data_IF_030497858797
#
_entry.id   IF_030497858797
#
_cell.length_a   1.000
_cell.length_b   1.000
_cell.length_c   1.000
_cell.angle_alpha   90.00
_cell.angle_beta   90.00
_cell.angle_gamma   90.00
#
_symmetry.space_group_name_H-M   'P 1'
#
loop_
_entity.id
_entity.type
_entity.pdbx_description
1 polymer ?
#
# COMPACT_ATOMS: atom_id res chain seq x y z
N UNK A 1 -27.68 -47.96 -11.60
CA UNK A 1 -26.70 -48.06 -10.48
C UNK A 1 -25.89 -46.79 -10.42
N UNK A 2 -26.10 -45.94 -9.11
CA UNK A 2 -25.42 -44.79 -9.16
C UNK A 2 -24.30 -45.16 -8.18
N UNK A 3 -23.17 -44.80 -9.00
CA UNK A 3 -21.79 -44.60 -8.49
C UNK A 3 -21.74 -43.48 -7.51
N UNK A 4 -22.02 -43.60 -6.18
CA UNK A 4 -21.75 -42.52 -4.79
C UNK A 4 -19.83 -42.30 -5.14
N UNK A 5 -19.80 -41.65 -5.61
CA UNK A 5 -18.05 -41.05 -5.28
C UNK A 5 -18.05 -41.18 -4.02
N UNK A 6 -17.06 -41.42 -3.24
CA UNK A 6 -16.61 -40.92 -1.58
C UNK A 6 -16.56 -39.82 -1.75
N UNK A 7 -17.70 -39.26 -1.17
CA UNK A 7 -16.67 -37.50 -0.42
C UNK A 7 -15.93 -37.87 0.27
N UNK A 8 -14.49 -37.69 -0.43
CA UNK A 8 -13.12 -36.83 1.08
C UNK A 8 -13.70 -35.66 1.26
N UNK A 9 -13.53 -35.47 2.73
CA UNK A 9 -13.53 -34.55 3.48
C UNK A 9 -12.27 -33.43 2.83
N UNK A 10 -12.75 -32.44 2.27
CA UNK A 10 -11.85 -31.64 1.45
C UNK A 10 -11.15 -30.65 2.93
N UNK A 11 -10.07 -31.03 2.87
CA UNK A 11 -9.31 -30.61 3.45
C UNK A 11 -9.44 -28.72 3.24
N UNK A 12 -10.20 -27.77 3.81
CA UNK A 12 -10.43 -26.55 3.23
C UNK A 12 -9.27 -25.89 3.66
N UNK A 13 -8.20 -25.45 2.57
CA UNK A 13 -7.10 -24.71 3.00
C UNK A 13 -7.62 -23.09 3.02
N UNK A 14 -7.28 -23.01 4.14
CA UNK A 14 -7.54 -21.29 4.44
C UNK A 14 -6.75 -19.96 3.54
N UNK A 15 -7.17 -19.38 2.33
CA UNK A 15 -7.11 -18.49 2.21
C UNK A 15 -6.71 -17.05 2.38
N UNK A 16 -5.26 -16.85 2.69
CA UNK A 16 -5.04 -15.62 3.26
C UNK A 16 -6.06 -14.11 2.59
N UNK A 17 -6.43 -13.73 3.07
CA UNK A 17 -7.22 -12.46 2.34
C UNK A 17 -6.68 -11.01 2.76
N UNK A 18 -6.64 -10.23 1.64
CA UNK A 18 -6.53 -8.51 1.70
C UNK A 18 -7.21 -7.61 1.65
N UNK A 19 -7.85 -6.75 1.90
CA UNK A 19 -8.95 -6.16 1.19
C UNK A 19 -8.07 -4.79 0.75
N UNK A 20 -7.96 -4.24 -0.19
CA UNK A 20 -7.35 -2.83 -0.58
C UNK A 20 -8.51 -1.97 -0.83
N UNK A 21 -8.33 -0.86 -0.51
CA UNK A 21 -9.20 0.56 -0.14
C UNK A 21 -8.37 1.25 -0.57
N UNK A 22 -8.46 1.69 -2.49
CA UNK A 22 -7.71 3.11 -2.79
C UNK A 22 -8.55 3.16 -3.99
N UNK A 23 -8.28 4.26 -4.84
CA UNK A 23 -8.26 4.71 -6.37
C UNK A 23 -8.06 3.23 -7.45
N UNK A 24 -8.66 3.97 -8.44
CA UNK A 24 -8.39 2.86 -9.79
C UNK A 24 -7.64 3.67 -10.85
N UNK A 25 -6.23 3.07 -10.91
CA UNK A 25 -5.73 3.04 -12.44
C UNK A 25 -6.19 2.55 -13.43
N UNK A 26 -6.59 3.38 -14.14
CA UNK A 26 -7.13 2.71 -15.98
C UNK A 26 -5.69 2.01 -16.47
N UNK A 27 -4.76 2.63 -16.52
CA UNK A 27 -2.90 1.93 -17.02
C UNK A 27 -2.91 1.35 -15.99
N UNK A 28 -3.19 0.60 -14.92
CA UNK A 28 -2.78 -0.75 -14.65
C UNK A 28 -1.59 -0.52 -13.64
N UNK A 29 -1.03 0.47 -13.52
CA UNK A 29 0.82 0.37 -12.83
C UNK A 29 0.13 0.51 -11.73
N UNK A 30 -0.35 1.32 -10.72
CA UNK A 30 -1.57 1.63 -9.89
C UNK A 30 -2.10 1.70 -9.00
N UNK A 31 -2.48 2.03 -8.23
CA UNK A 31 -4.03 2.02 -7.25
C UNK A 31 -4.66 0.55 -7.30
N UNK A 32 -5.56 0.22 -7.06
CA UNK A 32 -5.72 -1.31 -6.80
C UNK A 32 -5.82 -2.09 -7.84
N UNK A 33 -5.29 -1.37 -8.93
CA UNK A 33 -4.83 -2.72 -10.03
C UNK A 33 -3.41 -2.99 -9.53
N UNK A 34 -2.55 -2.16 -9.57
CA UNK A 34 -1.02 -2.79 -8.28
C UNK A 34 -1.28 -3.56 -7.56
N UNK A 35 -2.51 -2.80 -6.47
CA UNK A 35 -2.46 -4.00 -5.22
C UNK A 35 -2.99 -5.08 -5.15
N UNK A 36 -4.13 -5.11 -6.14
CA UNK A 36 -4.38 -6.83 -6.72
C UNK A 36 -3.18 -7.55 -6.86
N UNK A 37 -2.52 -6.94 -8.44
CA UNK A 37 -1.34 -8.06 -8.58
C UNK A 37 -0.37 -7.89 -7.28
N UNK A 38 0.03 -7.37 -6.94
CA UNK A 38 1.39 -7.35 -5.69
C UNK A 38 0.48 -8.55 -4.76
N UNK A 39 -0.64 -8.25 -4.21
CA UNK A 39 -1.15 -9.27 -3.28
C UNK A 39 -1.43 -10.60 -3.86
N UNK A 40 -1.81 -10.64 -5.28
CA UNK A 40 -1.89 -12.02 -5.55
C UNK A 40 -0.47 -12.57 -6.40
N UNK A 41 0.06 -11.69 -6.14
CA UNK A 41 1.63 -12.62 -6.64
C UNK A 41 2.30 -12.75 -5.25
N UNK A 42 1.80 -12.25 -4.38
CA UNK A 42 2.53 -12.74 -2.58
C UNK A 42 1.28 -13.97 -2.25
N UNK A 43 0.66 -14.29 -2.87
CA UNK A 43 0.56 -16.11 -2.45
C UNK A 43 -1.43 -15.74 -1.56
N UNK A 44 -2.22 -14.26 -1.57
CA UNK A 44 -2.80 -13.82 -1.25
C UNK A 44 -4.45 -13.31 -2.02
N UNK A 45 -5.38 -13.90 -1.43
CA UNK A 45 -6.76 -13.50 -2.14
C UNK A 45 -6.97 -12.10 -1.79
N UNK A 46 -6.97 -11.19 -3.14
CA UNK A 46 -7.57 -9.61 -3.08
C UNK A 46 -9.12 -9.30 -3.46
N UNK A 47 -9.57 -8.61 -2.20
CA UNK A 47 -10.73 -8.32 -2.90
C UNK A 47 -10.01 -6.53 -2.64
N UNK A 48 -11.32 -5.77 -2.67
CA UNK A 48 -10.94 -3.94 -3.42
C UNK A 48 -12.45 -3.30 -2.79
N UNK A 49 -12.37 -2.12 -2.32
CA UNK A 49 -13.26 -1.36 -2.53
C UNK A 49 -12.73 0.14 -2.82
N UNK A 50 -13.27 0.55 -3.69
CA UNK A 50 -12.69 1.41 -4.98
C UNK A 50 -13.53 3.01 -4.23
N UNK A 51 -12.45 4.02 -4.37
CA UNK A 51 -12.61 5.14 -3.93
C UNK A 51 -12.93 6.39 -4.65
N UNK A 52 -12.47 6.19 -5.87
CA UNK A 52 -12.36 7.18 -7.07
C UNK A 52 -11.96 6.15 -8.48
N UNK A 53 -12.27 6.61 -9.40
CA UNK A 53 -12.08 6.13 -10.79
C UNK A 53 -11.39 7.13 -11.34
N UNK A 54 -10.35 6.53 -11.82
CA UNK A 54 -9.07 7.67 -12.41
C UNK A 54 -9.23 7.61 -14.15
N UNK A 55 -9.09 8.16 -15.28
CA UNK A 55 -8.56 8.44 -16.47
C UNK A 55 -6.84 8.76 -16.57
N UNK A 56 -6.83 7.31 -16.30
CA UNK A 56 -5.13 7.25 -16.36
C UNK A 56 -4.35 6.55 -16.64
N UNK A 57 -3.04 7.16 -17.49
CA UNK A 57 -1.98 5.95 -18.43
C UNK A 57 -0.41 6.67 -17.79
N UNK A 58 0.70 6.04 -18.09
CA UNK A 58 1.69 6.53 -18.08
C UNK A 58 2.16 7.91 -18.46
N UNK A 59 1.79 8.87 -18.68
CA UNK A 59 1.89 9.95 -18.76
C UNK A 59 0.98 11.05 -18.02
N UNK A 60 -0.02 10.47 -17.00
CA UNK A 60 -0.31 11.52 -16.20
C UNK A 60 -2.23 10.85 -15.94
N UNK A 61 -2.61 11.54 -14.98
CA UNK A 61 -4.31 11.88 -14.78
C UNK A 61 -5.05 13.22 -15.49
N UNK A 62 -5.70 12.18 -16.37
CA UNK A 62 -6.66 13.32 -16.75
C UNK A 62 -8.21 13.15 -16.16
N UNK A 63 -8.50 12.60 -15.60
CA UNK A 63 -9.60 12.56 -14.83
C UNK A 63 -9.78 11.89 -13.58
N UNK A 64 -10.60 12.25 -12.48
CA UNK A 64 -10.84 11.52 -11.40
C UNK A 64 -12.36 12.00 -10.68
N UNK A 65 -12.65 10.16 -10.66
CA UNK A 65 -14.26 10.56 -10.97
C UNK A 65 -14.38 10.09 -9.19
N UNK A 66 -14.65 10.74 -8.34
CA UNK A 66 -15.30 10.23 -6.63
C UNK A 66 -16.53 8.97 -6.71
N UNK A 67 -16.11 7.93 -6.14
CA UNK A 67 -16.97 7.01 -5.89
C UNK A 67 -18.06 7.19 -4.89
N UNK A 68 -19.34 7.50 -4.89
CA UNK A 68 -20.26 8.04 -3.70
C UNK A 68 -19.98 7.10 -3.03
N UNK A 69 -19.87 8.39 -1.33
CA UNK A 69 -20.06 7.78 -0.05
C UNK A 69 -20.57 6.44 0.35
N UNK A 70 -21.85 6.18 0.18
CA UNK A 70 -22.80 5.35 0.40
C UNK A 70 -22.25 3.75 -0.63
N UNK A 71 -22.12 3.86 -1.57
CA UNK A 71 -21.44 3.02 -2.54
C UNK A 71 -20.06 2.33 -2.03
N UNK A 72 -18.79 3.67 -1.69
CA UNK A 72 -17.73 3.30 -0.99
C UNK A 72 -17.76 2.01 0.06
N UNK A 73 -19.15 2.85 1.21
CA UNK A 73 -19.14 2.08 2.57
C UNK A 73 -20.14 0.55 1.84
N UNK A 74 -20.81 0.54 1.03
CA UNK A 74 -21.49 -0.69 0.93
C UNK A 74 -20.58 -1.85 0.29
N UNK A 75 -19.38 -1.25 -0.71
CA UNK A 75 -18.16 -2.07 -0.90
C UNK A 75 -17.48 -2.83 0.46
N UNK A 76 -17.07 -1.84 1.47
CA UNK A 76 -16.39 -2.03 1.88
C UNK A 76 -17.31 -3.52 2.93
N UNK A 77 -18.24 -3.04 3.25
CA UNK A 77 -19.36 -3.69 4.10
C UNK A 77 -19.56 -4.79 3.39
N UNK A 78 -20.09 -5.12 2.15
CA UNK A 78 -20.23 -6.47 1.44
C UNK A 78 -18.94 -7.54 1.41
N UNK A 79 -18.07 -6.66 1.31
CA UNK A 79 -16.54 -7.64 1.54
C UNK A 79 -16.20 -8.24 3.16
N UNK A 80 -16.43 -6.99 3.91
CA UNK A 80 -16.13 -7.57 5.54
C UNK A 80 -16.90 -8.77 5.95
N UNK A 81 -18.19 -8.39 5.68
CA UNK A 81 -18.92 -9.22 6.34
C UNK A 81 -19.21 -11.00 5.62
N UNK A 82 -18.81 -10.92 4.88
CA UNK A 82 -18.98 -11.69 3.83
C UNK A 82 -17.32 -13.00 3.78
N UNK A 83 -16.30 -12.26 3.14
CA UNK A 83 -15.61 -12.68 2.85
C UNK A 83 -14.61 -12.63 4.11
N UNK A 84 -14.46 -11.22 4.71
CA UNK A 84 -13.55 -10.98 5.69
C UNK A 84 -12.57 -10.59 5.59
N UNK A 85 -11.28 -10.25 5.88
CA UNK A 85 -9.90 -9.75 5.79
C UNK A 85 -8.86 -10.27 6.58
N UNK A 86 -7.72 -10.30 6.47
CA UNK A 86 -7.01 -10.94 7.40
C UNK A 86 -5.70 -9.54 7.23
N UNK A 87 -5.81 -8.06 6.22
CA UNK A 87 -5.22 -6.86 6.39
C UNK A 87 -5.98 -6.41 5.42
N UNK A 88 -5.45 -5.14 6.03
CA UNK A 88 -6.40 -3.95 5.03
C UNK A 88 -4.95 -3.31 4.21
N UNK A 89 -5.22 -3.00 2.84
CA UNK A 89 -3.99 -1.75 2.48
C UNK A 89 -5.22 -0.71 2.01
N UNK A 90 -4.49 0.61 2.51
CA UNK A 90 -5.38 1.44 2.72
C UNK A 90 -4.13 2.47 1.18
N UNK A 91 -4.81 2.70 -0.06
CA UNK A 91 -3.76 3.64 -0.67
C UNK A 91 -4.57 4.88 -0.57
N UNK A 92 -5.09 5.34 -2.34
CA UNK A 92 -5.77 7.25 -2.54
C UNK A 92 -7.20 7.45 -1.48
N UNK A 93 -6.83 8.01 -0.71
CA UNK A 93 -8.25 8.95 0.15
C UNK A 93 -8.35 10.23 -0.25
N UNK A 94 -8.98 10.81 -1.39
CA UNK A 94 -9.31 11.72 -1.85
C UNK A 94 -9.82 13.25 -0.96
N UNK A 95 -10.56 13.12 -0.33
CA UNK A 95 -11.50 13.39 0.87
C UNK A 95 -11.46 13.63 2.34
N UNK A 96 -11.91 14.27 3.00
CA UNK A 96 -12.33 14.34 4.35
C UNK A 96 -13.13 13.14 4.96
N UNK A 97 -14.32 13.00 3.68
CA UNK A 97 -15.25 12.38 4.27
C UNK A 97 -15.03 10.88 4.18
N UNK A 98 -14.40 10.60 3.10
CA UNK A 98 -13.64 9.51 2.65
C UNK A 98 -12.74 8.73 3.90
N UNK A 99 -11.47 9.66 3.95
CA UNK A 99 -11.30 9.05 4.90
C UNK A 99 -11.84 8.92 6.53
N UNK A 100 -12.57 9.59 6.99
CA UNK A 100 -13.73 9.51 7.87
C UNK A 100 -14.36 8.16 7.93
N UNK A 101 -15.07 8.04 7.02
CA UNK A 101 -15.54 6.69 6.38
C UNK A 101 -14.75 5.56 6.20
N UNK A 102 -13.81 5.32 6.04
CA UNK A 102 -12.28 4.08 6.32
C UNK A 102 -12.34 3.84 7.87
N UNK A 103 -12.09 5.27 8.37
CA UNK A 103 -11.53 5.15 10.08
C UNK A 103 -12.82 4.24 10.37
N UNK A 104 -14.01 4.82 9.93
CA UNK A 104 -15.01 4.29 11.14
C UNK A 104 -15.61 2.75 10.10
N UNK A 105 -15.12 2.09 9.29
CA UNK A 105 -15.13 1.08 9.12
C UNK A 105 -14.04 0.19 9.90
N UNK A 106 -13.39 0.42 10.12
CA UNK A 106 -11.79 -0.10 10.52
C UNK A 106 -12.18 -0.11 11.95
N UNK A 107 -12.92 1.02 12.31
CA UNK A 107 -13.48 0.54 14.30
C UNK A 107 -14.29 -0.14 14.13
N UNK A 108 -15.22 -0.14 13.35
CA UNK A 108 -16.70 -1.21 13.29
C UNK A 108 -16.22 -2.59 13.17
N UNK A 109 -15.39 -2.89 12.31
CA UNK A 109 -14.99 -4.50 11.92
C UNK A 109 -13.92 -4.87 12.73
N UNK A 110 -13.38 -3.93 13.94
CA UNK A 110 -11.83 -4.32 14.54
C UNK A 110 -10.68 -4.78 13.85
N UNK A 111 -10.63 -4.32 12.71
CA UNK A 111 -9.49 -4.61 12.51
C UNK A 111 -8.53 -3.52 12.45
N UNK A 112 -7.02 -4.80 12.78
CA UNK A 112 -5.64 -4.30 13.38
C UNK A 112 -4.42 -4.28 12.30
N UNK A 113 -4.94 -5.31 11.22
CA UNK A 113 -3.85 -5.30 10.18
C UNK A 113 -4.03 -4.44 9.37
N UNK A 114 -3.95 -3.28 9.70
CA UNK A 114 -3.92 -1.66 8.60
C UNK A 114 -2.46 -1.67 8.09
N UNK A 115 -2.25 -1.27 6.92
CA UNK A 115 -1.76 -0.83 5.85
C UNK A 115 -1.75 0.50 5.36
N UNK A 116 -1.12 1.60 6.18
CA UNK A 116 -1.53 3.09 5.06
C UNK A 116 -0.36 3.30 4.20
N UNK A 117 -0.54 3.53 3.39
CA UNK A 117 0.02 4.40 2.41
C UNK A 117 -0.60 5.71 2.45
N UNK A 118 0.02 6.26 2.71
CA UNK A 118 -0.64 7.65 2.76
C UNK A 118 -0.12 8.60 1.17
N UNK A 119 -1.10 8.28 0.58
CA UNK A 119 -0.96 8.66 -1.00
C UNK A 119 -1.18 10.14 -1.26
N UNK A 120 -0.66 11.34 -1.20
CA UNK A 120 -0.73 12.81 -1.52
C UNK A 120 -0.73 13.19 -2.94
N UNK A 121 0.37 12.66 -3.46
CA UNK A 121 0.63 13.07 -5.09
C UNK A 121 0.49 11.70 -5.80
N UNK A 122 0.67 12.07 -7.40
CA UNK A 122 0.49 10.60 -7.87
C UNK A 122 1.76 11.07 -8.64
N UNK A 123 2.85 9.68 -9.04
CA UNK A 123 3.57 9.86 -9.97
C UNK A 123 4.03 11.09 -11.21
N UNK A 124 3.16 11.75 -11.26
CA UNK A 124 3.14 12.42 -12.61
C UNK A 124 3.27 14.19 -11.64
N UNK A 125 3.06 14.16 -10.59
CA UNK A 125 2.79 15.30 -9.57
C UNK A 125 1.15 15.49 -9.32
N UNK A 126 0.05 15.51 -10.05
CA UNK A 126 -1.24 15.72 -9.32
C UNK A 126 -1.41 15.40 -7.88
N UNK A 127 -1.97 16.29 -7.44
CA UNK A 127 -2.52 16.46 -6.28
C UNK A 127 -3.51 15.17 -6.31
N UNK A 128 -3.15 14.71 -5.45
CA UNK A 128 -4.71 13.18 -5.13
C UNK A 128 -5.47 13.34 -3.78
N UNK A 129 -5.07 14.38 -2.42
CA UNK A 129 -5.74 14.46 -1.46
C UNK A 129 -6.43 15.79 -1.41
N UNK A 130 -7.32 16.61 -0.67
CA UNK A 130 -7.50 17.30 0.09
C UNK A 130 -6.58 17.61 1.18
N UNK A 131 -6.22 19.33 1.35
CA UNK A 131 -5.71 19.85 2.72
C UNK A 131 -6.35 19.43 3.96
N UNK A 132 -7.39 19.50 3.90
CA UNK A 132 -8.52 19.24 5.07
C UNK A 132 -8.51 17.57 5.54
N UNK A 133 -7.92 16.66 4.32
CA UNK A 133 -8.38 15.25 4.77
C UNK A 133 -7.14 14.59 5.06
N UNK A 134 -6.00 15.57 5.15
CA UNK A 134 -4.67 15.37 5.57
C UNK A 134 -4.74 15.20 7.68
N UNK A 135 -5.21 16.40 7.69
CA UNK A 135 -5.81 16.61 9.06
C UNK A 135 -6.33 15.34 9.92
N UNK A 136 -7.35 15.15 8.83
CA UNK A 136 -8.40 13.84 9.49
C UNK A 136 -7.43 12.74 9.19
N UNK A 137 -6.78 12.15 8.48
CA UNK A 137 -5.79 11.06 8.09
C UNK A 137 -5.01 11.48 9.64
N UNK A 138 -4.18 12.45 9.56
CA UNK A 138 -3.22 12.15 10.89
C UNK A 138 -4.52 11.97 12.32
N UNK A 139 -5.11 12.46 12.80
CA UNK A 139 -5.88 12.45 13.82
C UNK A 139 -6.87 11.47 13.69
N UNK A 140 -7.06 10.88 12.72
CA UNK A 140 -7.89 9.02 13.04
C UNK A 140 -7.51 8.36 12.62
N UNK A 141 -6.86 8.40 11.35
CA UNK A 141 -6.48 7.12 10.49
C UNK A 141 -5.12 6.39 10.43
N UNK A 142 -4.23 7.26 10.76
CA UNK A 142 -3.24 7.12 11.22
C UNK A 142 -2.76 6.40 12.74
N UNK A 143 -3.66 6.37 13.79
CA UNK A 143 -3.79 6.05 14.58
C UNK A 143 -4.03 4.21 14.75
N UNK A 144 -5.05 4.34 13.88
CA UNK A 144 -5.62 2.66 13.43
C UNK A 144 -4.65 1.81 12.38
N UNK A 145 -3.76 2.98 12.02
CA UNK A 145 -2.67 1.81 11.21
C UNK A 145 -1.91 0.70 11.72
N UNK A 146 -1.80 -0.17 11.57
CA UNK A 146 -0.28 -0.99 12.14
C UNK A 146 0.75 -0.32 11.75
N UNK A 147 1.13 0.04 9.89
CA UNK A 147 2.00 0.84 9.38
C UNK A 147 1.88 1.58 8.85
N UNK A 148 2.41 2.64 8.56
CA UNK A 148 1.89 3.77 7.62
C UNK A 148 3.70 3.45 6.50
N UNK A 149 3.21 4.04 5.09
CA UNK A 149 4.36 3.76 4.70
C UNK A 149 4.83 5.19 3.86
N UNK A 150 5.12 5.79 4.45
CA UNK A 150 5.70 7.20 3.77
C UNK A 150 6.60 7.32 2.71
N UNK A 151 6.80 8.12 1.85
CA UNK A 151 7.67 8.29 1.17
C UNK A 151 8.51 9.85 1.65
N UNK A 152 9.76 10.52 1.53
CA UNK A 152 9.78 11.87 1.61
C UNK A 152 9.34 13.22 1.51
N UNK A 153 8.39 13.39 0.49
CA UNK A 153 7.48 14.43 0.57
C UNK A 153 6.28 14.08 1.66
N UNK A 154 5.82 12.86 1.60
CA UNK A 154 4.51 13.06 2.09
C UNK A 154 5.03 12.51 4.09
N UNK A 155 6.48 12.42 4.32
CA UNK A 155 7.00 12.20 5.67
C UNK A 155 6.99 13.99 5.78
N UNK A 156 7.49 14.58 5.07
CA UNK A 156 7.37 16.24 5.23
C UNK A 156 6.16 16.47 5.69
N UNK A 157 5.34 16.39 4.93
CA UNK A 157 3.71 16.66 4.65
C UNK A 157 3.45 16.78 6.29
N UNK A 158 3.53 15.13 6.38
CA UNK A 158 3.11 14.51 7.85
C UNK A 158 3.76 15.37 9.13
N UNK A 159 4.83 15.19 9.33
CA UNK A 159 5.92 15.42 10.49
C UNK A 159 5.76 17.23 10.63
N UNK A 160 5.23 17.58 9.36
CA UNK A 160 5.80 19.09 9.31
C UNK A 160 7.06 19.87 9.15
N UNK A 161 7.92 19.03 9.11
CA UNK A 161 9.64 19.50 9.28
C UNK A 161 10.11 18.65 7.40
N UNK A 162 10.50 19.90 7.06
CA UNK A 162 11.92 19.71 6.03
C UNK A 162 12.74 18.13 5.96
N UNK A 163 13.05 17.70 5.65
CA UNK A 163 14.17 16.58 5.49
C UNK A 163 15.06 16.88 4.36
N UNK A 164 15.97 17.21 4.84
CA UNK A 164 16.97 17.67 4.24
C UNK A 164 18.09 16.03 4.27
N UNK A 165 18.66 15.36 4.74
CA UNK A 165 19.45 14.12 5.02
C UNK A 165 19.26 12.87 5.66
N UNK A 166 19.34 11.90 5.19
CA UNK A 166 18.84 10.47 5.53
C UNK A 166 19.25 10.28 7.40
N UNK A 167 20.34 10.87 7.80
CA UNK A 167 20.46 10.86 8.98
C UNK A 167 18.69 11.02 10.28
N UNK A 168 18.34 12.25 9.70
CA UNK A 168 16.93 12.44 10.25
C UNK A 168 15.97 11.32 10.41
N UNK A 169 16.19 10.47 9.22
CA UNK A 169 14.81 9.81 8.85
C UNK A 169 14.63 8.91 10.52
N UNK A 170 15.46 8.38 11.31
CA UNK A 170 14.98 7.87 13.03
C UNK A 170 13.92 8.77 13.30
N UNK A 171 14.43 9.71 13.92
CA UNK A 171 13.58 10.87 14.56
C UNK A 171 12.26 11.39 13.73
N UNK A 172 12.39 10.99 12.63
CA UNK A 172 11.09 11.45 11.13
C UNK A 172 10.23 10.22 11.72
N UNK A 173 11.10 8.80 11.42
CA UNK A 173 9.81 7.60 11.98
C UNK A 173 9.50 7.61 12.98
N UNK A 174 9.96 8.13 14.40
CA UNK A 174 9.59 8.06 15.55
C UNK A 174 8.37 9.25 15.36
N UNK A 175 8.84 10.32 15.08
CA UNK A 175 7.89 11.72 15.12
C UNK A 175 6.78 11.07 14.51
N UNK A 176 6.98 10.56 13.29
CA UNK A 176 5.67 9.52 12.60
C UNK A 176 4.62 8.29 13.53
N UNK A 177 5.36 8.20 14.41
CA UNK A 177 4.75 6.85 14.77
C UNK A 177 3.46 7.06 15.85
N UNK A 178 2.95 8.01 15.88
CA UNK A 178 2.42 8.91 16.95
C UNK A 178 1.75 8.08 18.34
N UNK A 179 3.27 8.66 19.08
CA UNK A 179 3.17 7.97 20.14
C UNK A 179 3.37 6.25 20.61
N UNK A 180 4.50 5.67 19.83
CA UNK A 180 4.75 4.39 19.09
C UNK A 180 3.11 3.31 19.50
N UNK A 181 2.43 4.12 18.75
CA UNK A 181 0.97 3.19 18.31
C UNK A 181 0.99 2.71 16.93
N UNK A 182 1.93 3.69 15.83
CA UNK A 182 1.84 3.07 14.61
C UNK A 182 3.24 3.18 14.02
N UNK A 183 3.96 1.87 13.41
CA UNK A 183 4.85 1.92 13.19
C UNK A 183 5.12 2.25 11.27
N UNK A 184 6.53 2.68 11.25
CA UNK A 184 6.92 3.76 10.15
C UNK A 184 7.49 2.74 9.17
N UNK A 185 7.21 2.59 7.71
CA UNK A 185 8.15 2.43 7.05
C UNK A 185 8.83 3.59 5.81
N UNK A 186 9.49 4.62 6.30
CA UNK A 186 10.44 5.45 5.50
C UNK A 186 11.21 5.23 4.42
N UNK A 187 10.57 5.64 3.03
CA UNK A 187 10.99 5.14 1.94
C UNK A 187 12.18 6.24 1.45
N UNK A 188 13.45 5.92 1.25
CA UNK A 188 14.30 7.01 0.55
C UNK A 188 14.39 7.12 -0.62
N UNK A 189 13.57 6.59 -1.78
CA UNK A 189 13.53 6.52 -2.94
C UNK A 189 13.61 7.97 -3.77
N UNK A 190 13.43 9.07 -2.92
CA UNK A 190 13.93 10.75 -3.77
C UNK A 190 14.82 11.55 -3.55
N UNK A 191 15.79 10.18 -2.21
CA UNK A 191 17.19 11.04 -2.23
C UNK A 191 17.89 10.82 -3.40
N UNK A 192 19.22 11.99 -3.66
CA UNK A 192 19.94 11.05 -4.46
C UNK A 192 21.08 10.20 -3.81
N UNK A 193 21.34 9.27 -4.79
CA UNK A 193 22.79 8.54 -4.77
C UNK A 193 22.33 6.87 -5.22
N UNK A 194 23.48 6.29 -5.31
CA UNK A 194 23.37 5.13 -5.83
C UNK A 194 23.07 4.17 -4.50
N UNK A 195 22.71 4.27 -3.56
CA UNK A 195 22.51 3.29 -2.43
C UNK A 195 21.15 4.41 -1.86
N UNK A 196 19.81 3.19 -1.75
CA UNK A 196 19.12 4.06 -1.19
C UNK A 196 18.71 3.05 0.43
N UNK A 197 18.38 3.18 1.34
CA UNK A 197 17.83 2.65 2.48
C UNK A 197 16.72 2.96 2.73
N UNK A 198 15.32 1.98 3.04
CA UNK A 198 14.56 2.70 3.83
C UNK A 198 14.55 2.26 4.99
N UNK A 199 14.18 3.43 6.04
CA UNK A 199 14.06 2.91 7.62
C UNK A 199 13.03 2.43 7.69
N UNK A 200 12.85 1.40 8.85
CA UNK A 200 11.81 0.53 9.36
C UNK A 200 11.81 0.98 10.75
N UNK A 201 10.88 1.44 11.37
CA UNK A 201 10.56 2.11 12.93
C UNK A 201 9.23 0.90 13.33
N UNK A 202 9.70 -0.34 13.57
CA UNK A 202 8.80 -0.69 14.52
C UNK A 202 8.06 -0.76 15.93
N UNK A 203 7.16 0.01 15.97
CA UNK A 203 6.27 0.49 17.28
C UNK A 203 5.99 -0.87 18.54
N UNK A 204 6.18 -1.39 18.46
CA UNK A 204 5.77 -2.76 18.75
C UNK A 204 7.06 -3.29 19.60
N UNK A 205 7.98 -2.96 19.29
CA UNK A 205 9.22 -3.16 19.82
C UNK A 205 10.44 -2.16 20.20
N UNK A 206 10.05 -0.92 19.23
CA UNK A 206 10.97 0.20 19.51
C UNK A 206 12.16 -0.19 18.59
N UNK A 207 12.40 -0.80 17.70
CA UNK A 207 13.50 -1.39 16.92
C UNK A 207 13.35 -0.90 15.72
N UNK A 208 14.42 -0.18 15.32
CA UNK A 208 14.92 0.25 13.57
C UNK A 208 15.39 -0.66 13.10
N UNK A 209 14.99 -1.19 11.66
CA UNK A 209 15.62 -2.11 10.48
C UNK A 209 15.99 -0.71 9.58
N UNK A 210 17.00 -0.93 9.00
CA UNK A 210 17.56 -0.73 7.94
C UNK A 210 17.03 -1.49 6.53
N UNK A 211 16.73 -1.25 5.47
CA UNK A 211 16.32 -1.70 4.59
C UNK A 211 17.13 -1.12 2.94
N UNK A 212 18.35 -1.79 2.93
CA UNK A 212 19.17 -0.69 1.74
C UNK A 212 18.79 -1.43 0.60
N UNK A 213 19.02 -0.90 -0.61
CA UNK A 213 18.95 -1.27 -1.69
C UNK A 213 20.08 -0.38 -2.82
N UNK A 214 19.64 -1.09 -3.71
CA UNK A 214 20.47 -0.10 -4.89
C UNK A 214 19.38 0.46 -5.92
N UNK A 215 19.89 2.00 -6.60
CA UNK A 215 18.79 2.28 -7.18
C UNK A 215 19.15 1.51 -9.04
N UNK A 216 18.07 1.75 -9.10
CA UNK A 216 17.56 1.07 -10.71
C UNK A 216 17.03 2.30 -11.31
N UNK A 217 18.17 2.28 -12.50
CA UNK A 217 17.95 3.26 -13.63
C UNK A 217 17.07 2.99 -14.50
N UNK A 218 15.87 3.47 -14.51
CA UNK A 218 14.86 3.46 -15.12
C UNK A 218 13.52 4.05 -14.99
N UNK A 219 13.08 4.45 -16.00
CA UNK A 219 11.82 5.08 -15.92
C UNK A 219 10.20 4.25 -15.41
N UNK A 220 10.51 3.00 -15.60
CA UNK A 220 9.52 2.03 -14.63
C UNK A 220 9.28 1.74 -13.39
N UNK A 221 8.75 3.24 -12.77
CA UNK A 221 8.60 3.47 -11.09
C UNK A 221 7.20 3.55 -11.25
N UNK A 222 6.06 4.08 -12.12
CA UNK A 222 4.63 3.91 -11.42
C UNK A 222 3.90 3.03 -10.70
N UNK A 223 3.61 3.17 -9.17
CA UNK A 223 2.89 2.18 -8.29
C UNK A 223 3.61 1.72 -7.52
N UNK A 224 5.12 1.56 -7.66
CA UNK A 224 6.10 1.17 -6.38
C UNK A 224 5.58 1.52 -4.83
N UNK A 225 5.16 3.03 -4.78
CA UNK A 225 4.31 2.89 -3.56
C UNK A 225 3.31 1.82 -3.46
N UNK A 226 2.25 2.15 -4.14
CA UNK A 226 1.07 1.45 -3.83
C UNK A 226 1.68 -0.82 -3.66
N UNK A 227 2.80 -1.10 -4.88
CA UNK A 227 3.58 -2.35 -4.77
C UNK A 227 3.91 -2.71 -3.11
N UNK A 228 5.01 -1.76 -2.99
CA UNK A 228 5.68 -2.20 -1.56
C UNK A 228 4.43 -2.38 -0.31
N UNK A 229 3.51 -1.39 -0.16
CA UNK A 229 2.51 -1.02 0.56
C UNK A 229 1.60 -2.57 0.57
N UNK A 230 1.04 -2.66 -0.55
CA UNK A 230 0.31 -4.17 -0.75
C UNK A 230 1.14 -5.23 -0.55
N UNK A 231 2.41 -5.64 -1.04
CA UNK A 231 2.91 -6.39 -0.14
C UNK A 231 3.08 -6.67 1.19
N UNK A 232 3.85 -5.39 1.75
CA UNK A 232 3.36 -5.65 3.54
C UNK A 232 1.88 -5.89 3.64
N UNK A 233 1.08 -5.39 3.02
CA UNK A 233 -0.43 -6.08 3.70
C UNK A 233 -0.29 -7.72 3.20
N UNK A 234 -0.19 -8.29 2.28
CA UNK A 234 -0.26 -9.83 2.15
C UNK A 234 0.67 -10.64 3.23
N UNK A 235 1.90 -9.83 3.78
CA UNK A 235 2.78 -9.96 3.99
C UNK A 235 2.61 -10.64 5.59
N UNK A 236 1.76 -9.69 6.48
CA UNK A 236 1.12 -9.11 7.19
C UNK A 236 -0.01 -10.25 7.51
N UNK A 237 -1.02 -10.32 6.41
CA UNK A 237 -2.06 -11.16 6.31
C UNK A 237 -1.36 -12.69 6.40
N UNK A 238 -0.11 -13.09 5.87
CA UNK A 238 0.40 -14.27 6.18
C UNK A 238 0.85 -14.75 7.69
N UNK A 239 1.02 -13.86 8.16
CA UNK A 239 1.12 -13.83 9.80
C UNK A 239 2.61 -13.86 9.73
N UNK A 240 3.15 -13.00 8.52
CA UNK A 240 4.76 -12.85 9.21
C UNK A 240 4.65 -11.89 10.15
N UNK A 241 5.67 -11.32 10.93
CA UNK A 241 5.96 -10.34 11.71
C UNK A 241 6.15 -8.87 11.60
N UNK A 242 6.01 -7.39 11.85
CA UNK A 242 6.19 -7.04 11.38
C UNK A 242 7.61 -6.23 10.41
N UNK A 243 8.39 -6.78 11.08
CA UNK A 243 9.82 -6.62 10.41
C UNK A 243 10.08 -7.46 9.65
N UNK A 244 9.70 -8.59 9.39
CA UNK A 244 9.75 -10.19 8.62
C UNK A 244 8.91 -9.72 7.29
N UNK A 245 7.25 -8.75 8.00
CA UNK A 245 6.60 -8.11 6.22
C UNK A 245 7.73 -7.39 5.64
N UNK A 246 8.30 -6.44 6.28
CA UNK A 246 8.30 -4.83 6.10
C UNK A 246 10.02 -5.47 5.16
N UNK A 247 10.91 -6.49 5.39
CA UNK A 247 11.84 -7.25 4.54
C UNK A 247 11.29 -7.67 3.51
N UNK A 248 10.30 -8.67 3.59
CA UNK A 248 9.20 -9.60 2.56
C UNK A 248 9.05 -9.00 1.24
N UNK A 249 7.99 -7.50 2.15
CA UNK A 249 8.22 -6.59 1.19
C UNK A 249 9.13 -5.45 0.29
N UNK A 250 9.78 -5.24 0.61
CA UNK A 250 11.15 -4.56 0.03
C UNK A 250 11.83 -5.39 -0.96
N UNK A 251 12.03 -6.70 -0.83
CA UNK A 251 12.30 -7.93 -1.19
C UNK A 251 11.71 -7.43 -2.54
N UNK A 252 10.57 -7.79 -2.40
CA UNK A 252 9.57 -7.88 -3.39
C UNK A 252 9.30 -6.58 -4.14
N UNK A 253 9.73 -5.66 -4.03
CA UNK A 253 9.13 -4.47 -4.72
C UNK A 253 10.87 -4.24 -5.52
N UNK A 254 11.86 -4.57 -5.22
CA UNK A 254 13.44 -4.50 -5.84
C UNK A 254 13.29 -5.10 -6.75
N UNK A 255 13.08 -6.83 -6.62
CA UNK A 255 12.68 -7.44 -8.24
C UNK A 255 11.73 -6.57 -9.06
N UNK A 256 10.78 -6.63 -8.26
CA UNK A 256 9.69 -5.78 -9.50
C UNK A 256 9.78 -4.71 -10.15
N UNK A 257 11.22 -3.61 -9.72
CA UNK A 257 11.59 -2.95 -10.30
C UNK A 257 12.69 -2.92 -11.39
N UNK A 258 13.32 -4.40 -10.80
CA UNK A 258 14.87 -4.30 -11.38
C UNK A 258 14.06 -5.76 -12.93
N UNK A 259 13.32 -6.57 -12.55
CA UNK A 259 12.56 -6.94 -13.68
C UNK A 259 12.06 -6.06 -14.98
N UNK A 260 10.85 -4.85 -14.31
CA UNK A 260 10.00 -3.80 -14.42
C UNK A 260 10.80 -3.05 -15.50
N UNK A 261 12.23 -3.18 -15.33
CA UNK A 261 13.22 -2.25 -16.13
C UNK A 261 13.37 -2.69 -17.81
N UNK A 262 13.04 -3.77 -17.41
CA UNK A 262 13.02 -4.85 -18.99
C UNK A 262 12.36 -4.53 -20.02
N UNK A 263 11.13 -3.77 -19.38
CA UNK A 263 9.91 -3.83 -20.37
C UNK A 263 9.80 -2.53 -20.62
N UNK A 264 8.99 -1.93 -22.39
CA UNK A 264 8.66 -0.73 -22.75
C UNK A 264 6.86 -0.46 -22.52
N UNK A 265 6.62 0.08 -21.54
CA UNK A 265 5.17 -0.05 -21.66
C UNK A 265 4.51 1.46 -21.85
N UNK A 266 3.88 1.92 -22.50
CA UNK A 266 3.70 3.86 -22.53
C UNK A 266 4.68 4.55 -22.77
N UNK A 267 5.01 5.68 -23.13
CA UNK A 267 5.77 6.65 -22.99
C UNK A 267 5.67 7.63 -21.96
N UNK A 268 5.70 7.57 -20.60
CA UNK A 268 6.01 8.40 -19.91
C UNK A 268 6.71 6.97 -18.71
N UNK A 269 6.24 7.04 -17.56
CA UNK A 269 6.72 6.73 -16.14
C UNK A 269 5.90 4.68 -16.09
N UNK A 270 6.44 3.95 -16.63
CA UNK A 270 6.28 2.29 -16.71
C UNK A 270 5.88 1.80 -15.51
N UNK A 271 5.39 1.13 -15.56
CA UNK A 271 4.95 -0.13 -14.42
C UNK A 271 5.98 -1.07 -13.95
N UNK A 272 5.99 -1.11 -12.63
CA UNK A 272 6.85 -2.29 -12.11
C UNK A 272 5.98 -3.99 -12.57
N UNK A 273 7.08 -5.00 -12.71
CA UNK A 273 6.76 -6.40 -13.31
C UNK A 273 6.49 -6.71 -11.98
N UNK A 274 4.57 -7.58 -11.55
CA UNK A 274 4.12 -7.63 -10.60
C UNK A 274 4.38 -9.63 -10.77
N UNK A 275 4.63 -9.64 -11.37
CA UNK A 275 5.08 -11.04 -11.96
C UNK A 275 5.77 -12.25 -11.69
N UNK A 276 7.11 -10.98 -11.68
CA UNK A 276 9.01 -11.68 -11.98
C UNK A 276 8.84 -12.95 -11.99
N UNK A 277 8.09 -13.48 -10.64
CA UNK A 277 8.44 -15.00 -10.41
C UNK A 277 7.67 -16.10 -11.27
N UNK A 278 6.97 -15.95 -11.98
CA UNK A 278 6.15 -16.52 -13.30
C UNK A 278 6.87 -16.62 -14.34
N UNK A 279 7.75 -15.83 -14.64
CA UNK A 279 8.52 -15.49 -15.73
C UNK A 279 9.95 -16.59 -15.78
N UNK A 280 10.28 -16.58 -14.61
CA UNK A 280 11.94 -17.39 -13.79
C UNK A 280 12.16 -18.68 -14.23
#
# INVERSE_FOLDING_TARGET
MDIKLPHQPHNQMKYNTVLTIAGSDSGGGAGIQADIKAISAMGCFASSAITAITAQNTLGVDAVHPVPLDILAAQIDAVLSDIGTDAIKIGMLHSAEVVSLVADKIEQYGITNVVLDPVMVSTSGHKLIEDNAIEIMKNRLIPLARVITPNLPEAEILSGCTITAQQEFPQIATLLSHNNSTSVLLKAGHLNGDTLTDYFYNAEDGTMTLLPSKRVDTRNTHGTGCTLSSALAAALARGESLTEAAISAKRYIEQAIITGAKYDIGHGHGPVNHFFALNS
#
